data_IF_072462674652
#
_entry.id   IF_072462674652
#
_cell.length_a   1.000
_cell.length_b   1.000
_cell.length_c   1.000
_cell.angle_alpha   90.00
_cell.angle_beta   90.00
_cell.angle_gamma   90.00
#
_symmetry.space_group_name_H-M   'P 1'
#
loop_
_entity.id
_entity.type
_entity.pdbx_description
1 polymer ?
#
# COMPACT_ATOMS: atom_id res chain seq x y z
N UNK A 1 18.51 21.42 -5.84
CA UNK A 1 16.89 21.21 -6.10
C UNK A 1 16.25 21.34 -7.26
N UNK A 2 15.65 20.47 -7.10
CA UNK A 2 14.82 19.87 -9.19
C UNK A 2 13.87 21.23 -9.08
N UNK A 3 13.16 21.75 -8.65
CA UNK A 3 12.45 22.87 -8.85
C UNK A 3 10.81 22.48 -8.48
N UNK A 4 10.34 21.24 -7.96
CA UNK A 4 9.72 21.14 -7.32
C UNK A 4 9.35 21.68 -5.75
N UNK A 5 7.52 22.47 -5.91
CA UNK A 5 7.22 22.67 -4.60
C UNK A 5 5.84 21.87 -4.58
N UNK A 6 5.72 21.59 -3.02
CA UNK A 6 4.64 20.98 -2.75
C UNK A 6 3.43 22.07 -1.93
N UNK A 7 2.49 22.17 -2.22
CA UNK A 7 1.26 22.84 -1.84
C UNK A 7 0.64 22.39 -1.05
N UNK A 8 -0.03 22.72 0.56
CA UNK A 8 -0.26 21.91 1.57
C UNK A 8 -1.23 23.63 1.43
N UNK A 9 -2.45 22.81 2.10
CA UNK A 9 -3.54 23.51 1.99
C UNK A 9 -4.81 22.69 3.16
N UNK A 10 -5.57 23.65 3.72
CA UNK A 10 -7.01 22.88 4.97
C UNK A 10 -7.38 23.61 4.48
N UNK A 11 -8.84 22.87 4.15
CA UNK A 11 -10.41 24.10 4.11
C UNK A 11 -11.31 24.25 5.54
N UNK A 12 -11.18 25.30 5.77
CA UNK A 12 -11.86 25.15 6.86
C UNK A 12 -13.48 25.37 6.56
N UNK A 13 -13.92 25.38 5.15
CA UNK A 13 -15.40 25.23 5.46
C UNK A 13 -15.30 24.73 4.23
N UNK A 14 -16.98 23.98 3.87
CA UNK A 14 -17.50 23.55 2.31
C UNK A 14 -16.92 24.31 1.25
N UNK A 15 -17.20 24.00 0.11
CA UNK A 15 -17.00 24.93 -0.61
C UNK A 15 -16.07 24.82 -1.88
N UNK A 16 -16.26 25.59 -2.92
CA UNK A 16 -15.51 25.39 -4.22
C UNK A 16 -14.18 25.98 -4.14
N UNK A 17 -13.38 26.15 -3.65
CA UNK A 17 -11.81 26.55 -3.59
C UNK A 17 -11.64 26.73 -4.96
N UNK A 18 -10.46 28.10 -5.55
CA UNK A 18 -10.04 28.00 -6.71
C UNK A 18 -8.42 28.70 -5.83
N UNK A 19 -7.45 27.41 -6.21
CA UNK A 19 -6.45 27.72 -5.99
C UNK A 19 -5.36 28.64 -6.85
N UNK A 20 -5.22 29.69 -7.09
CA UNK A 20 -4.50 30.50 -8.02
C UNK A 20 -2.86 30.38 -7.78
N UNK A 21 -1.67 29.76 -8.69
CA UNK A 21 -0.53 29.82 -8.38
C UNK A 21 -0.07 31.01 -9.36
N UNK A 22 0.67 31.55 -8.98
CA UNK A 22 1.65 32.84 -9.36
C UNK A 22 3.11 32.78 -9.35
N UNK A 23 3.88 33.36 -10.10
CA UNK A 23 5.19 33.30 -10.46
C UNK A 23 5.65 34.52 -10.84
N UNK A 24 6.35 35.05 -9.95
CA UNK A 24 6.59 36.81 -10.49
C UNK A 24 5.21 37.34 -10.26
N UNK A 25 4.41 37.22 -10.05
CA UNK A 25 2.73 37.77 -10.09
C UNK A 25 2.30 37.86 -10.95
N UNK A 26 2.83 36.91 -11.86
CA UNK A 26 2.24 36.84 -13.05
C UNK A 26 1.46 35.37 -13.00
N UNK A 27 0.47 35.09 -13.54
CA UNK A 27 -0.55 33.91 -13.63
C UNK A 27 0.17 32.37 -14.54
N UNK A 28 0.11 31.16 -13.80
CA UNK A 28 0.95 30.19 -14.68
C UNK A 28 0.36 29.15 -15.78
N UNK A 29 0.39 28.82 -16.72
CA UNK A 29 -0.26 28.29 -16.95
C UNK A 29 -0.42 26.76 -16.65
N UNK A 30 -2.26 26.69 -16.25
CA UNK A 30 -2.82 25.42 -15.77
C UNK A 30 -2.69 25.70 -14.22
N UNK A 31 -2.22 26.95 -13.43
CA UNK A 31 -2.42 27.85 -12.06
C UNK A 31 -3.76 27.73 -11.81
N UNK A 32 -4.98 27.48 -12.07
CA UNK A 32 -5.64 27.96 -11.60
C UNK A 32 -6.68 25.80 -11.27
N UNK A 33 -6.00 25.61 -10.03
CA UNK A 33 -6.48 24.26 -9.45
C UNK A 33 -7.68 24.52 -8.73
N UNK A 34 -9.64 24.06 -9.42
CA UNK A 34 -10.50 23.88 -8.49
C UNK A 34 -10.18 22.85 -7.76
N UNK A 35 -10.34 23.21 -5.95
CA UNK A 35 -10.71 22.32 -5.09
C UNK A 35 -12.16 22.11 -4.54
N UNK A 36 -12.87 21.25 -4.65
CA UNK A 36 -14.06 21.16 -4.01
C UNK A 36 -13.86 20.73 -2.24
N UNK A 37 -14.11 21.11 -1.28
CA UNK A 37 -14.14 21.01 0.26
C UNK A 37 -15.72 20.35 0.50
N UNK A 38 -16.21 18.94 0.50
CA UNK A 38 -17.50 18.45 1.07
C UNK A 38 -17.29 18.23 2.86
N UNK A 39 -18.07 18.62 3.19
CA UNK A 39 -18.45 17.59 4.39
C UNK A 39 -18.49 16.23 4.35
N UNK A 40 -18.01 15.57 4.99
CA UNK A 40 -17.70 13.86 4.73
C UNK A 40 -18.74 13.29 4.70
N UNK A 41 -19.98 13.89 4.90
CA UNK A 41 -21.23 13.01 4.79
C UNK A 41 -21.90 13.63 3.23
N UNK A 42 -21.28 14.26 2.07
CA UNK A 42 -22.55 14.84 0.91
C UNK A 42 -21.26 14.28 -0.41
N UNK A 43 -20.14 13.85 -0.11
CA UNK A 43 -19.55 13.48 -1.52
C UNK A 43 -20.25 11.87 -2.19
N UNK A 44 -20.93 11.72 -1.84
CA UNK A 44 -21.40 10.68 -2.41
C UNK A 44 -22.45 10.52 -3.26
N UNK A 45 -23.16 11.22 -4.07
CA UNK A 45 -23.57 11.69 -5.70
C UNK A 45 -22.90 13.30 -6.09
N UNK A 46 -22.33 13.16 -7.17
CA UNK A 46 -21.94 13.79 -8.37
C UNK A 46 -20.67 13.98 -8.99
N UNK A 47 -20.50 13.26 -9.26
CA UNK A 47 -19.82 12.85 -10.78
C UNK A 47 -20.65 12.18 -11.68
N UNK A 48 -21.21 12.63 -12.49
CA UNK A 48 -22.28 12.57 -13.64
C UNK A 48 -21.10 13.32 -14.66
N UNK A 49 -20.00 12.35 -14.78
CA UNK A 49 -19.44 11.99 -15.94
C UNK A 49 -19.57 10.65 -16.74
N UNK A 50 -20.36 10.63 -17.90
CA UNK A 50 -20.29 8.96 -18.29
C UNK A 50 -19.54 8.44 -17.88
N UNK A 51 -19.83 6.90 -16.63
CA UNK A 51 -19.23 5.89 -16.18
C UNK A 51 -19.55 4.75 -17.35
N UNK A 52 -18.15 4.73 -18.09
CA UNK A 52 -18.27 3.27 -18.61
C UNK A 52 -18.18 2.91 -17.35
N UNK A 53 -18.89 2.01 -16.90
CA UNK A 53 -18.92 1.26 -15.49
C UNK A 53 -18.75 -0.13 -16.54
N UNK A 54 -17.06 -0.87 -16.07
CA UNK A 54 -17.04 -2.06 -16.46
C UNK A 54 -15.36 -2.24 -17.47
N UNK A 55 -14.91 -0.96 -18.29
CA UNK A 55 -13.83 -0.72 -18.81
C UNK A 55 -12.67 -1.33 -17.76
N UNK A 56 -12.49 -0.52 -16.65
CA UNK A 56 -11.43 -0.85 -16.01
C UNK A 56 -11.77 -1.58 -14.41
N UNK A 57 -10.88 -2.42 -13.87
CA UNK A 57 -11.28 -3.04 -12.70
C UNK A 57 -11.10 -1.88 -11.72
N UNK A 58 -11.88 -1.53 -10.54
CA UNK A 58 -11.44 -0.81 -9.23
C UNK A 58 -10.26 -1.22 -8.68
N UNK A 59 -9.70 -0.71 -7.70
CA UNK A 59 -8.24 -0.64 -6.70
C UNK A 59 -8.52 -0.08 -5.58
N UNK A 60 -8.53 -0.96 -5.12
CA UNK A 60 -8.31 -1.33 -3.31
C UNK A 60 -6.85 -1.26 -2.95
N UNK A 61 -6.88 -0.24 -2.20
CA UNK A 61 -5.34 -0.81 -1.23
C UNK A 61 -5.67 -0.96 0.13
N UNK A 62 -5.29 -2.01 0.82
CA UNK A 62 -5.68 -1.75 2.43
C UNK A 62 -4.18 -1.77 2.89
N UNK A 63 -3.77 -0.20 3.37
CA UNK A 63 -2.35 -0.22 4.48
C UNK A 63 -2.39 0.32 5.58
N UNK A 64 -1.93 -0.29 6.31
CA UNK A 64 -1.62 0.12 7.76
C UNK A 64 -1.24 1.32 7.86
N UNK A 65 -1.74 1.91 8.91
CA UNK A 65 -1.10 3.20 9.56
C UNK A 65 -1.37 3.58 10.91
N UNK A 66 -1.53 2.64 11.98
CA UNK A 66 -0.86 2.79 13.18
C UNK A 66 -1.89 3.23 14.40
N UNK A 67 -3.45 2.93 13.76
CA UNK A 67 -4.48 3.06 14.94
C UNK A 67 -4.78 4.73 14.99
N UNK A 68 -4.59 5.65 13.99
CA UNK A 68 -4.31 7.02 14.04
C UNK A 68 -5.91 7.74 13.68
N UNK A 69 -6.12 8.79 13.71
CA UNK A 69 -7.73 9.46 12.99
C UNK A 69 -7.72 9.37 11.59
N UNK A 70 -8.81 8.91 10.89
CA UNK A 70 -8.96 9.25 9.96
C UNK A 70 -9.03 10.34 8.83
N UNK A 71 -8.97 11.47 9.82
CA UNK A 71 -9.11 12.71 10.01
C UNK A 71 -7.34 13.04 9.46
N UNK A 72 -6.86 12.10 9.47
CA UNK A 72 -4.78 12.22 9.41
C UNK A 72 -4.52 12.01 8.54
N UNK A 73 -5.55 11.30 7.75
CA UNK A 73 -4.74 10.22 6.06
C UNK A 73 -5.43 11.22 5.30
N UNK A 74 -4.16 11.47 4.17
CA UNK A 74 -4.57 12.38 2.90
C UNK A 74 -3.87 11.36 1.76
N UNK A 75 -4.74 11.20 1.26
CA UNK A 75 -4.44 10.30 0.16
C UNK A 75 -4.68 11.12 -1.38
N UNK A 76 -3.24 11.31 -2.77
CA UNK A 76 -3.29 11.57 -3.68
C UNK A 76 -2.74 10.48 -4.85
N UNK A 77 -3.73 10.70 -6.02
CA UNK A 77 -3.58 9.57 -7.10
C UNK A 77 -3.12 10.47 -7.96
N UNK A 78 -1.82 10.33 -8.75
CA UNK A 78 -1.32 11.01 -10.09
C UNK A 78 -1.65 9.92 -11.14
N UNK A 79 -2.26 10.55 -12.35
CA UNK A 79 -2.69 9.94 -12.97
C UNK A 79 -1.64 9.52 -14.40
N UNK A 80 -1.14 8.56 -15.30
CA UNK A 80 -0.66 8.65 -16.05
C UNK A 80 -0.38 9.40 -17.06
N UNK A 81 -1.19 10.53 -17.11
CA UNK A 81 -1.77 11.98 -18.26
C UNK A 81 -1.10 13.45 -17.11
N UNK A 82 -0.87 13.04 -15.91
CA UNK A 82 -0.58 14.23 -14.89
C UNK A 82 -1.45 14.99 -13.86
N UNK A 83 -2.57 14.15 -14.07
CA UNK A 83 -3.53 15.01 -13.27
C UNK A 83 -3.31 14.14 -11.99
N UNK A 84 -4.18 14.74 -11.00
CA UNK A 84 -4.16 14.70 -9.78
C UNK A 84 -6.03 14.12 -9.36
N UNK A 85 -6.25 12.84 -8.58
CA UNK A 85 -7.65 12.87 -8.82
C UNK A 85 -7.42 12.06 -6.43
N UNK A 86 -8.51 12.72 -6.01
CA UNK A 86 -8.77 12.38 -4.75
C UNK A 86 -9.36 11.15 -4.54
N UNK A 87 -9.08 10.21 -4.01
CA UNK A 87 -9.36 8.60 -3.75
C UNK A 87 -10.05 8.55 -2.53
N UNK A 88 -11.37 7.42 -2.76
CA UNK A 88 -11.98 7.44 -1.60
C UNK A 88 -11.07 6.60 -0.20
N UNK A 89 -11.39 7.52 1.10
CA UNK A 89 -10.63 6.44 2.33
C UNK A 89 -11.46 5.98 3.35
N UNK A 90 -11.91 4.52 3.52
CA UNK A 90 -12.39 3.91 4.65
C UNK A 90 -11.29 3.61 6.18
N UNK A 91 -11.61 3.99 6.79
CA UNK A 91 -11.58 3.04 7.96
C UNK A 91 -11.79 1.98 8.13
N UNK A 92 -11.00 0.92 8.44
CA UNK A 92 -11.29 -0.70 8.29
C UNK A 92 -11.53 -1.00 10.13
N UNK A 93 -11.16 0.18 10.94
CA UNK A 93 -11.39 0.28 12.74
C UNK A 93 -10.26 -1.20 12.77
N UNK A 94 -9.37 -1.80 12.69
CA UNK A 94 -8.71 -2.80 12.47
C UNK A 94 -7.01 -2.31 12.98
N UNK A 95 -7.02 -1.01 12.38
CA UNK A 95 -5.31 -0.51 11.94
C UNK A 95 -4.97 -0.48 11.10
N UNK A 96 -5.88 -0.75 9.73
CA UNK A 96 -5.67 -0.29 8.63
C UNK A 96 -6.88 0.80 7.71
N UNK A 97 -6.28 0.98 6.30
CA UNK A 97 -7.11 1.64 6.11
C UNK A 97 -7.65 1.03 4.53
N UNK A 98 -8.62 1.63 3.64
CA UNK A 98 -8.85 1.31 2.70
C UNK A 98 -8.81 2.53 1.76
N UNK A 99 -8.28 2.42 0.59
CA UNK A 99 -7.92 4.00 -0.33
C UNK A 99 -8.67 3.14 -1.65
N UNK A 100 -9.72 3.49 -1.99
CA UNK A 100 -10.45 3.19 -2.91
C UNK A 100 -10.40 3.76 -4.51
N UNK A 101 -10.46 3.48 -5.30
CA UNK A 101 -10.27 4.31 -6.49
C UNK A 101 -10.82 3.58 -8.01
N UNK A 102 -11.93 4.29 -8.92
CA UNK A 102 -11.99 3.80 -9.85
C UNK A 102 -11.20 4.60 -11.10
N UNK A 103 -10.44 4.22 -11.60
CA UNK A 103 -9.69 4.34 -13.13
C UNK A 103 -10.70 4.75 -13.64
N UNK A 104 -9.79 5.82 -14.70
CA UNK A 104 -10.57 6.52 -15.70
C UNK A 104 -9.97 6.19 -17.12
N UNK A 105 -8.62 5.72 -16.84
CA UNK A 105 -7.49 5.37 -18.11
C UNK A 105 -6.50 4.33 -17.75
N UNK A 106 -5.34 4.01 -18.59
CA UNK A 106 -4.74 3.18 -18.41
C UNK A 106 -3.50 3.40 -18.10
N UNK A 107 -2.65 2.74 -17.40
CA UNK A 107 -1.35 2.86 -17.24
C UNK A 107 -0.84 2.84 -15.87
N UNK A 108 0.13 3.57 -16.39
CA UNK A 108 1.23 3.69 -14.32
C UNK A 108 0.37 4.96 -13.91
N UNK A 109 -0.48 4.57 -12.58
CA UNK A 109 -0.44 5.52 -11.52
C UNK A 109 0.11 5.07 -10.27
N UNK A 110 0.02 5.98 -9.78
CA UNK A 110 1.28 6.44 -8.66
C UNK A 110 0.14 7.07 -7.25
N UNK A 111 -0.07 6.01 -6.22
CA UNK A 111 -0.54 6.60 -4.70
C UNK A 111 0.11 6.97 -3.87
N UNK A 112 0.21 8.81 -3.75
CA UNK A 112 0.57 9.03 -2.70
C UNK A 112 -0.29 9.04 -1.25
N UNK A 113 0.16 8.88 -0.15
CA UNK A 113 -0.25 8.61 0.67
C UNK A 113 0.89 9.53 2.06
N UNK A 114 0.18 9.93 2.72
CA UNK A 114 0.49 11.28 3.82
C UNK A 114 -0.51 10.35 5.61
N UNK A 115 0.27 10.72 6.43
CA UNK A 115 -0.18 10.21 7.80
C UNK A 115 0.34 11.85 8.47
N UNK A 116 -0.74 12.59 9.57
CA UNK A 116 -0.48 13.84 9.37
C UNK A 116 0.89 14.86 8.73
N UNK A 117 0.83 14.68 7.32
CA UNK A 117 1.73 15.44 6.45
C UNK A 117 2.87 14.82 5.78
N UNK A 118 3.02 13.81 6.85
CA UNK A 118 4.43 13.09 6.28
C UNK A 118 4.07 11.69 5.46
N UNK A 119 5.11 11.39 4.82
CA UNK A 119 4.47 9.71 3.80
C UNK A 119 4.85 9.01 4.64
N UNK A 120 3.33 7.76 4.28
CA UNK A 120 3.90 6.99 5.28
C UNK A 120 4.80 5.97 4.48
N UNK A 121 5.22 4.95 5.01
CA UNK A 121 6.03 3.49 4.54
C UNK A 121 5.30 2.74 2.97
N UNK A 122 6.51 3.02 2.28
CA UNK A 122 6.20 2.13 0.90
C UNK A 122 5.47 3.19 -0.06
N UNK A 123 4.91 4.57 0.75
CA UNK A 123 4.29 5.76 -0.34
C UNK A 123 5.66 6.55 -1.14
N UNK A 124 5.39 6.71 -2.50
CA UNK A 124 4.52 6.54 -3.56
C UNK A 124 4.29 5.14 -4.35
N UNK A 125 2.83 4.72 -3.61
CA UNK A 125 2.84 3.26 -4.35
C UNK A 125 2.21 3.31 -5.72
N UNK A 126 2.87 2.35 -6.57
CA UNK A 126 2.78 2.19 -7.84
C UNK A 126 1.90 1.05 -8.55
N UNK A 127 0.86 1.47 -9.35
CA UNK A 127 0.10 0.26 -9.74
C UNK A 127 -0.14 0.75 -11.10
N UNK A 128 -0.44 -0.38 -11.88
CA UNK A 128 -0.91 -0.78 -13.63
C UNK A 128 -2.68 -0.58 -13.45
N UNK A 129 -3.13 0.36 -14.52
CA UNK A 129 -4.12 0.40 -14.40
C UNK A 129 -4.38 -0.38 -16.48
N UNK A 130 -5.28 -1.55 -16.36
CA UNK A 130 -5.18 -2.19 -17.79
C UNK A 130 -6.95 -2.02 -17.80
N UNK A 131 -7.15 -2.52 -19.20
CA UNK A 131 -8.52 -2.70 -20.03
C UNK A 131 -9.46 -3.94 -19.33
N UNK A 132 -10.08 -4.29 -19.02
CA UNK A 132 -11.13 -5.47 -19.25
C UNK A 132 -11.40 -6.13 -20.37
N UNK A 133 -10.46 -7.07 -21.19
CA UNK A 133 -10.66 -7.43 -22.27
C UNK A 133 -10.05 -8.77 -22.48
N UNK A 134 -10.87 -9.75 -23.42
CA UNK A 134 -10.75 -11.34 -23.49
C UNK A 134 -9.51 -10.72 -24.97
N UNK A 135 -8.63 -11.93 -25.13
CA UNK A 135 -7.51 -12.10 -26.16
C UNK A 135 -6.24 -11.79 -25.68
N UNK A 136 -5.86 -11.30 -24.58
CA UNK A 136 -4.65 -10.94 -23.88
C UNK A 136 -4.51 -11.00 -22.74
N UNK A 137 -3.25 -11.57 -22.80
CA UNK A 137 -2.99 -11.77 -20.73
C UNK A 137 -3.20 -10.00 -20.09
N UNK A 138 -4.15 -10.32 -18.81
CA UNK A 138 -4.03 -9.47 -17.90
C UNK A 138 -3.38 -9.82 -16.48
N UNK A 139 -2.90 -8.51 -15.63
CA UNK A 139 -2.58 -9.06 -14.37
C UNK A 139 -3.43 -7.69 -13.45
N UNK A 140 -3.99 -8.55 -11.94
CA UNK A 140 -4.17 -7.50 -11.19
C UNK A 140 -4.01 -7.97 -9.78
N UNK A 141 -4.03 -7.07 -8.78
CA UNK A 141 -4.32 -7.09 -7.59
C UNK A 141 -2.93 -6.42 -6.36
N UNK A 142 -2.83 -6.81 -5.11
CA UNK A 142 -2.07 -5.95 -4.19
C UNK A 142 -1.03 -6.00 -4.29
N UNK A 143 -0.43 -7.64 -4.58
CA UNK A 143 0.80 -7.82 -4.92
C UNK A 143 1.08 -7.61 -6.20
N UNK A 144 1.02 -6.97 -6.70
CA UNK A 144 2.02 -5.94 -8.22
C UNK A 144 2.49 -4.52 -7.38
N UNK A 145 1.96 -4.10 -6.60
CA UNK A 145 1.79 -2.85 -5.73
C UNK A 145 2.51 -2.40 -4.70
N UNK A 146 1.69 -3.50 -3.59
CA UNK A 146 2.64 -3.46 -2.36
C UNK A 146 2.62 -4.70 -1.45
N UNK A 147 3.09 -4.90 -0.51
CA UNK A 147 2.58 -5.68 0.67
C UNK A 147 3.62 -5.40 1.61
N UNK A 148 3.52 -6.59 2.91
CA UNK A 148 4.06 -6.70 4.00
C UNK A 148 4.99 -8.09 4.01
N UNK A 149 6.54 -7.91 4.55
CA UNK A 149 7.11 -8.51 4.95
C UNK A 149 6.66 -9.75 5.79
N UNK A 150 6.78 -11.30 5.42
CA UNK A 150 6.63 -12.36 5.73
C UNK A 150 5.30 -12.52 5.38
N UNK A 151 4.16 -11.81 4.74
CA UNK A 151 2.84 -12.19 4.73
C UNK A 151 2.68 -12.35 3.18
N UNK A 152 1.83 -13.03 2.96
CA UNK A 152 1.62 -13.66 1.43
C UNK A 152 1.02 -12.72 0.72
N UNK A 153 1.53 -12.25 -0.18
CA UNK A 153 1.33 -11.34 -1.30
C UNK A 153 0.29 -11.84 -2.68
N UNK A 154 -0.78 -11.42 -3.03
CA UNK A 154 -1.41 -12.15 -4.60
C UNK A 154 -2.10 -11.30 -5.11
N UNK A 155 -1.79 -11.89 -6.25
CA UNK A 155 -2.19 -11.40 -7.69
C UNK A 155 -3.05 -12.28 -8.50
N UNK A 156 -3.72 -11.62 -9.43
CA UNK A 156 -4.52 -12.58 -10.33
C UNK A 156 -3.87 -12.36 -11.74
N UNK A 157 -3.73 -13.24 -12.64
CA UNK A 157 -3.42 -13.32 -14.40
C UNK A 157 -4.94 -13.82 -15.28
N UNK A 158 -5.16 -13.09 -16.19
CA UNK A 158 -6.46 -13.38 -16.43
C UNK A 158 -5.47 -13.86 -18.02
N UNK A 159 -5.89 -14.88 -18.63
CA UNK A 159 -5.61 -15.52 -19.74
C UNK A 159 -6.52 -15.84 -20.65
N UNK A 160 -7.68 -15.59 -20.63
CA UNK A 160 -9.16 -15.97 -21.20
C UNK A 160 -8.75 -15.65 -23.00
N UNK A 161 -9.02 -16.38 -23.49
CA UNK A 161 -8.86 -16.54 -25.08
C UNK A 161 -7.57 -15.81 -25.46
N UNK A 162 -6.68 -15.77 -24.50
CA UNK A 162 -4.99 -15.05 -25.10
C UNK A 162 -4.60 -15.95 -26.17
N UNK A 163 -4.88 -17.02 -26.42
CA UNK A 163 -4.27 -18.20 -27.31
C UNK A 163 -3.48 -19.22 -26.53
N UNK A 164 -2.73 -20.06 -27.46
CA UNK A 164 -1.68 -21.09 -26.89
C UNK A 164 -0.41 -19.96 -26.60
N UNK A 165 0.10 -20.29 -25.34
CA UNK A 165 1.05 -19.81 -25.20
C UNK A 165 1.75 -20.22 -23.38
N UNK A 166 3.18 -19.97 -23.76
CA UNK A 166 3.54 -20.39 -22.30
C UNK A 166 3.47 -18.89 -21.00
N UNK A 167 3.10 -19.26 -19.94
CA UNK A 167 3.05 -18.03 -18.72
C UNK A 167 4.54 -18.47 -18.20
N UNK A 168 4.77 -17.23 -17.82
CA UNK A 168 6.30 -16.96 -16.94
C UNK A 168 6.26 -16.01 -15.83
N UNK A 169 6.29 -16.26 -14.92
CA UNK A 169 6.12 -15.53 -13.65
C UNK A 169 7.49 -14.73 -13.09
N UNK A 170 8.21 -14.16 -12.67
CA UNK A 170 9.03 -14.16 -11.82
C UNK A 170 9.28 -13.27 -10.70
N UNK A 171 9.77 -12.89 -9.54
CA UNK A 171 9.70 -11.90 -8.20
C UNK A 171 11.42 -11.91 -7.68
N UNK A 172 11.97 -10.86 -8.45
CA UNK A 172 13.36 -10.37 -7.96
C UNK A 172 13.17 -8.70 -6.50
N UNK A 173 13.86 -9.31 -5.82
CA UNK A 173 13.93 -8.12 -4.86
C UNK A 173 15.15 -8.18 -3.92
N UNK A 174 14.45 -7.84 -2.60
CA UNK A 174 15.87 -7.71 -1.63
C UNK A 174 16.05 -9.14 -0.60
N UNK A 175 14.73 -9.99 -1.24
CA UNK A 175 14.93 -11.56 -0.99
C UNK A 175 14.49 -12.32 -1.66
N UNK A 176 14.98 -13.84 -1.93
CA UNK A 176 14.23 -14.36 -2.74
C UNK A 176 12.91 -15.06 -2.07
N UNK A 177 11.86 -14.73 -2.97
CA UNK A 177 10.41 -14.76 -2.77
C UNK A 177 10.38 -16.56 -2.92
N UNK A 178 9.32 -17.21 -2.37
CA UNK A 178 8.57 -18.29 -2.68
C UNK A 178 7.41 -17.99 -3.41
N UNK A 179 7.25 -18.25 -5.14
CA UNK A 179 6.56 -18.46 -5.85
C UNK A 179 5.61 -19.20 -5.50
N UNK A 180 4.03 -19.62 -5.62
CA UNK A 180 2.71 -20.56 -5.54
C UNK A 180 1.81 -19.98 -6.76
N UNK A 181 1.96 -20.53 -7.88
CA UNK A 181 0.95 -20.19 -9.28
C UNK A 181 -0.14 -21.30 -9.08
N UNK A 182 -1.07 -21.20 -8.95
CA UNK A 182 -2.73 -22.26 -8.40
C UNK A 182 -3.42 -21.24 -10.26
N UNK A 183 -3.40 -22.83 -10.72
CA UNK A 183 -4.22 -22.57 -12.11
C UNK A 183 -6.16 -22.66 -11.77
N UNK A 184 -6.76 -22.18 -11.87
CA UNK A 184 -8.11 -22.03 -11.66
C UNK A 184 -8.95 -22.97 -12.48
N UNK A 185 -8.51 -22.93 -13.52
CA UNK A 185 -8.98 -23.95 -15.09
C UNK A 185 -10.46 -23.07 -15.31
N UNK A 186 -10.55 -21.40 -15.01
CA UNK A 186 -11.23 -20.96 -15.82
C UNK A 186 -10.84 -19.40 -16.62
N UNK A 187 -9.79 -19.95 -17.01
CA UNK A 187 -8.80 -18.85 -17.70
C UNK A 187 -8.62 -17.83 -16.97
N UNK A 188 -8.28 -18.09 -15.33
CA UNK A 188 -7.51 -17.46 -14.34
C UNK A 188 -6.23 -17.84 -13.76
N UNK A 189 -4.97 -17.44 -13.59
CA UNK A 189 -4.46 -18.02 -12.40
C UNK A 189 -4.17 -17.37 -11.69
N UNK A 190 -3.61 -18.16 -10.43
CA UNK A 190 -3.85 -17.13 -8.93
C UNK A 190 -2.19 -17.06 -8.61
N UNK A 191 -1.38 -16.15 -8.30
CA UNK A 191 -0.50 -16.40 -8.04
C UNK A 191 0.46 -15.56 -6.31
N UNK A 192 0.66 -16.16 -5.84
CA UNK A 192 0.64 -15.47 -4.37
C UNK A 192 2.58 -16.15 -4.47
N UNK A 193 3.30 -15.01 -3.49
CA UNK A 193 4.33 -15.52 -3.54
C UNK A 193 4.93 -14.65 -1.53
N UNK A 194 5.86 -14.75 -0.94
CA UNK A 194 6.19 -14.52 0.41
C UNK A 194 7.52 -13.50 0.71
N UNK A 195 7.53 -12.33 0.56
CA UNK A 195 8.75 -11.66 0.68
C UNK A 195 9.58 -11.50 2.37
N UNK A 196 10.48 -12.04 2.44
CA UNK A 196 11.35 -12.23 3.76
C UNK A 196 11.93 -10.99 4.07
N UNK A 197 12.06 -9.98 3.06
CA UNK A 197 12.80 -9.08 3.56
C UNK A 197 11.90 -7.25 2.91
N UNK A 198 12.05 -6.52 3.75
CA UNK A 198 11.51 -4.99 2.98
C UNK A 198 12.38 -4.96 1.67
N UNK A 199 11.78 -4.51 0.93
CA UNK A 199 11.97 -3.31 0.09
C UNK A 199 11.40 -3.35 -1.02
N UNK A 200 11.77 -3.04 -2.48
CA UNK A 200 11.50 -3.07 -3.89
C UNK A 200 11.19 -4.28 -4.16
N UNK A 201 10.39 -4.72 -5.06
CA UNK A 201 10.37 -6.34 -5.45
C UNK A 201 9.80 -5.73 -7.21
N UNK A 202 10.58 -6.42 -8.14
CA UNK A 202 10.01 -6.39 -9.24
C UNK A 202 9.65 -7.64 -10.18
N UNK A 203 8.12 -7.63 -10.41
CA UNK A 203 7.51 -8.52 -10.56
C UNK A 203 7.45 -8.68 -12.48
N UNK A 204 7.86 -10.04 -12.73
CA UNK A 204 8.04 -9.75 -14.22
C UNK A 204 6.89 -10.74 -14.51
N UNK A 205 5.92 -10.62 -15.56
CA UNK A 205 5.15 -11.59 -16.29
C UNK A 205 5.06 -11.10 -17.60
N UNK A 206 5.60 -12.55 -17.89
CA UNK A 206 5.43 -12.84 -19.45
C UNK A 206 4.64 -13.95 -20.08
N UNK A 207 3.80 -13.45 -21.35
CA UNK A 207 2.89 -14.54 -21.94
C UNK A 207 3.62 -14.81 -23.64
N UNK A 208 3.81 -15.90 -24.21
CA UNK A 208 4.87 -16.42 -24.88
C UNK A 208 6.08 -15.12 -25.01
N UNK A 209 6.66 -15.60 -24.06
CA UNK A 209 8.04 -14.89 -24.09
C UNK A 209 8.00 -13.19 -24.13
N UNK A 210 6.94 -12.72 -23.96
CA UNK A 210 6.97 -11.07 -24.20
C UNK A 210 6.24 -10.68 -22.88
N UNK A 211 6.37 -9.66 -22.53
CA UNK A 211 5.83 -8.69 -21.29
C UNK A 211 4.62 -8.82 -21.34
N UNK A 212 3.70 -9.15 -20.19
CA UNK A 212 2.74 -8.35 -20.74
C UNK A 212 2.38 -6.15 -20.30
N UNK A 213 0.97 -6.03 -20.75
CA UNK A 213 1.10 -4.53 -20.27
C UNK A 213 1.23 -4.86 -18.94
N UNK A 214 2.06 -3.64 -18.41
CA UNK A 214 2.21 -2.94 -16.89
C UNK A 214 3.45 -4.00 -16.68
N UNK A 215 4.22 -4.99 -17.19
CA UNK A 215 5.12 -6.06 -16.86
C UNK A 215 6.57 -5.05 -16.99
N UNK A 216 7.62 -5.28 -16.64
CA UNK A 216 7.88 -5.44 -14.85
C UNK A 216 6.93 -4.30 -14.25
N UNK A 217 6.40 -5.08 -13.17
CA UNK A 217 5.59 -4.25 -12.20
C UNK A 217 6.44 -3.99 -10.94
N UNK A 218 6.11 -3.14 -9.71
CA UNK A 218 6.70 -2.64 -8.75
C UNK A 218 5.97 -2.37 -7.50
N UNK A 219 6.79 -4.03 -6.79
CA UNK A 219 6.03 -3.72 -5.35
C UNK A 219 6.73 -3.29 -4.07
N UNK A 220 5.79 -2.19 -3.05
CA UNK A 220 6.79 -2.20 -2.21
C UNK A 220 6.33 -3.17 -1.03
N UNK A 221 7.49 -3.57 -0.70
CA UNK A 221 7.15 -4.60 0.41
C UNK A 221 7.65 -3.64 1.76
N UNK A 222 6.80 -3.64 2.95
CA UNK A 222 7.07 -2.73 3.82
C UNK A 222 7.46 -3.60 5.05
N UNK A 223 8.62 -3.09 5.71
CA UNK A 223 9.21 -4.10 6.85
C UNK A 223 8.31 -4.04 8.33
N UNK A 224 7.56 -5.20 8.79
CA UNK A 224 6.09 -5.57 9.52
C UNK A 224 5.07 -4.46 9.26
N UNK A 225 3.75 -4.88 9.06
CA UNK A 225 2.38 -4.44 8.99
C UNK A 225 2.71 -3.04 10.29
N UNK A 226 2.73 -1.74 10.55
CA UNK A 226 2.61 -1.57 11.76
C UNK A 226 0.75 -1.82 12.15
N UNK A 227 0.10 -2.55 11.88
CA UNK A 227 -1.19 -3.24 12.38
C UNK A 227 -0.33 -4.50 13.46
N UNK A 228 -0.50 -3.78 14.85
CA UNK A 228 0.24 -4.70 15.87
C UNK A 228 1.58 -4.81 15.97
N UNK A 229 2.11 -3.04 16.25
CA UNK A 229 3.18 -3.29 17.65
C UNK A 229 1.99 -4.73 18.56
N UNK A 230 2.23 -5.69 18.96
CA UNK A 230 2.08 -6.54 19.93
C UNK A 230 2.87 -5.61 21.26
N UNK A 231 2.19 -4.46 22.17
CA UNK A 231 1.56 -4.45 22.69
C UNK A 231 0.22 -5.40 22.71
N UNK A 232 0.95 -6.59 23.04
CA UNK A 232 0.15 -6.92 24.44
C UNK A 232 -0.08 -6.43 25.27
N UNK A 233 -0.64 -5.20 25.31
CA UNK A 233 -1.59 -4.89 26.73
C UNK A 233 -1.88 -6.18 27.49
N UNK A 234 -0.72 -6.96 28.10
CA UNK A 234 -1.05 -7.79 29.42
C UNK A 234 -1.25 -6.42 30.47
N UNK A 235 -2.69 -6.76 31.13
CA UNK A 235 -2.39 -5.54 31.79
C UNK A 235 -2.30 -6.88 32.94
N UNK A 236 -0.60 -6.55 33.43
CA UNK A 236 -0.14 -6.87 34.60
C UNK A 236 -0.67 -6.09 35.67
N UNK A 237 -1.30 -6.69 37.17
CA UNK A 237 -1.37 -6.05 38.34
C UNK A 237 0.07 -5.50 38.17
N UNK A 238 0.05 -4.38 39.55
CA UNK A 238 1.37 -3.84 40.07
C UNK A 238 1.91 -5.03 41.22
N UNK A 239 3.03 -5.38 41.10
CA UNK A 239 3.41 -6.76 41.76
C UNK A 239 3.63 -8.04 41.44
N UNK A 240 2.81 -8.69 40.23
CA UNK A 240 2.40 -9.97 39.30
C UNK A 240 3.93 -9.79 38.05
N UNK A 241 3.98 -10.88 38.48
CA UNK A 241 5.47 -11.23 37.13
C UNK A 241 4.55 -11.55 36.14
N UNK A 242 4.81 -11.23 34.93
CA UNK A 242 4.45 -11.22 33.55
C UNK A 242 5.80 -12.10 32.43
N UNK A 243 5.43 -12.92 31.47
CA UNK A 243 6.08 -13.24 31.20
C UNK A 243 5.79 -13.21 29.55
N UNK A 244 6.96 -12.88 28.38
CA UNK A 244 6.64 -12.82 27.34
C UNK A 244 7.50 -13.54 26.57
N UNK A 245 7.08 -14.27 25.93
CA UNK A 245 8.23 -15.13 24.35
C UNK A 245 7.94 -14.84 23.59
N UNK A 246 9.32 -14.75 23.25
CA UNK A 246 9.64 -14.33 21.97
C UNK A 246 10.64 -15.29 21.48
N UNK A 247 10.27 -15.84 19.43
CA UNK A 247 11.32 -16.35 19.01
C UNK A 247 11.90 -15.99 18.46
N UNK A 248 13.26 -16.21 18.78
CA UNK A 248 14.82 -15.35 18.03
C UNK A 248 14.95 -16.31 17.34
N UNK A 249 16.09 -16.61 16.02
CA UNK A 249 16.66 -17.65 15.74
C UNK A 249 17.99 -17.22 15.96
N UNK A 250 18.92 -18.83 15.99
CA UNK A 250 20.07 -19.04 16.90
C UNK A 250 21.01 -17.47 16.63
N UNK A 251 20.96 -16.90 15.13
CA UNK A 251 22.01 -15.85 14.78
C UNK A 251 22.27 -14.70 15.68
N UNK A 252 21.03 -14.36 16.58
CA UNK A 252 21.00 -12.83 17.05
C UNK A 252 20.82 -13.14 18.64
N UNK A 253 21.30 -14.33 19.19
CA UNK A 253 20.71 -13.81 20.73
C UNK A 253 21.96 -13.34 21.33
N UNK A 254 23.08 -13.08 20.86
CA UNK A 254 24.38 -12.45 21.67
C UNK A 254 24.36 -10.90 21.86
N UNK A 255 23.01 -10.30 21.15
CA UNK A 255 22.66 -8.86 21.22
C UNK A 255 21.57 -8.28 21.79
N UNK A 256 20.82 -9.60 22.15
CA UNK A 256 19.75 -9.24 22.83
C UNK A 256 19.34 -8.62 23.69
N UNK A 257 18.72 -7.31 24.00
CA UNK A 257 18.80 -6.58 25.42
C UNK A 257 17.29 -6.13 25.81
N UNK A 258 16.85 -6.14 26.50
CA UNK A 258 15.36 -5.56 26.99
C UNK A 258 15.11 -5.10 28.33
N UNK A 259 14.70 -3.97 28.47
CA UNK A 259 14.81 -3.00 29.42
C UNK A 259 13.18 -2.76 29.62
N UNK A 260 12.82 -1.87 31.36
CA UNK A 260 11.37 -1.90 31.03
C UNK A 260 11.41 -0.54 31.46
N UNK A 261 10.63 0.67 30.94
CA UNK A 261 10.27 1.99 31.21
C UNK A 261 9.47 2.13 32.45
N UNK A 262 9.66 3.02 33.39
CA UNK A 262 8.44 3.32 34.51
C UNK A 262 7.73 4.62 33.70
N UNK A 263 6.32 4.54 34.18
CA UNK A 263 6.27 6.25 33.98
C UNK A 263 6.90 7.11 35.29
N UNK A 264 7.28 6.82 35.57
CA UNK A 264 8.81 7.95 36.23
C UNK A 264 9.54 8.09 35.69
N UNK A 265 10.06 7.32 34.28
CA UNK A 265 11.15 7.21 33.81
C UNK A 265 12.48 6.85 34.41
N UNK A 266 12.03 6.21 35.06
CA UNK A 266 13.42 4.92 35.73
C UNK A 266 12.91 3.70 34.78
N UNK A 267 14.44 3.22 34.35
CA UNK A 267 14.78 2.00 33.33
C UNK A 267 15.44 1.09 34.52
N UNK A 268 14.77 -0.13 34.51
CA UNK A 268 15.51 -1.48 34.91
C UNK A 268 15.35 -2.06 33.93
N UNK A 269 16.20 -3.43 34.09
CA UNK A 269 16.23 -4.78 32.96
C UNK A 269 15.89 -5.67 33.13
N UNK A 270 14.98 -6.29 32.58
CA UNK A 270 14.33 -7.33 31.92
C UNK A 270 15.06 -8.62 32.49
N UNK A 271 15.07 -10.03 32.78
CA UNK A 271 15.37 -11.16 32.97
C UNK A 271 14.73 -11.78 31.25
N UNK A 272 15.75 -12.26 31.00
CA UNK A 272 15.68 -12.61 29.81
C UNK A 272 16.40 -14.53 29.71
N UNK A 273 15.34 -15.95 29.69
CA UNK A 273 15.42 -16.78 29.94
C UNK A 273 15.02 -17.55 28.80
N UNK A 274 16.22 -18.65 28.16
CA UNK A 274 16.14 -19.46 26.91
C UNK A 274 15.54 -21.09 27.17
N UNK A 275 14.04 -21.08 26.80
CA UNK A 275 13.24 -22.19 26.92
C UNK A 275 14.65 -23.22 25.75
N UNK A 276 13.98 -24.65 26.08
CA UNK A 276 13.83 -25.74 25.54
C UNK A 276 14.36 -25.90 24.01
N UNK A 277 12.99 -25.29 23.64
CA UNK A 277 12.37 -25.45 22.27
C UNK A 277 12.92 -24.19 21.41
N UNK A 278 14.61 -23.79 22.09
CA UNK A 278 14.56 -22.22 21.17
C UNK A 278 14.34 -20.84 21.44
N UNK A 279 13.08 -21.12 21.68
CA UNK A 279 12.26 -19.48 22.19
C UNK A 279 12.91 -19.58 23.37
N UNK A 280 12.89 -17.65 23.66
CA UNK A 280 13.50 -17.05 24.77
C UNK A 280 11.96 -16.04 25.86
#
# INVERSE_FOLDING_TARGET
EDGTYNLFYTPHNPGNYVIKIKFGGQDIPGGDFVVTAGDTNKYIRTQTESVTTGQYRPVDFRLPVGGGKLSDITALIRTPIGKFHTPLIDDNQDGTVSIKYQPSEIGLHELDVFYQGQPIAGSPFKFHVDQVQTGYVTAYGPGLSHGACNESCSFRIVTKDAGSGGLSVAVEGSSKAEIQCKDNKDGTCDVTYWPTAPGEYTITVKFADKHIVGSPFTAKITGLPLAVENRKRSQVMVGNQSEISLRVTEMDIHDLNATIHSPSGIEDVCLLKKLANGSL
#
